data_IF_060421728286
#
_entry.id   IF_060421728286
#
_cell.length_a   1.000
_cell.length_b   1.000
_cell.length_c   1.000
_cell.angle_alpha   90.00
_cell.angle_beta   90.00
_cell.angle_gamma   90.00
#
_symmetry.space_group_name_H-M   'P 1'
#
loop_
_entity.id
_entity.type
_entity.pdbx_description
1 polymer ?
#
# COMPACT_ATOMS: atom_id res chain seq x y z
N UNK A 1 16.24 27.91 -19.90
CA UNK A 1 15.39 27.23 -18.32
C UNK A 1 15.96 26.81 -18.21
N UNK A 2 16.06 26.64 -16.80
CA UNK A 2 16.66 25.23 -15.77
C UNK A 2 15.14 24.58 -15.55
N UNK A 3 15.13 23.59 -15.80
CA UNK A 3 13.45 22.38 -14.67
C UNK A 3 14.01 22.66 -13.51
N UNK A 4 12.88 23.16 -13.00
CA UNK A 4 12.92 23.22 -11.11
C UNK A 4 11.45 22.42 -10.83
N UNK A 5 11.96 21.48 -9.91
CA UNK A 5 11.35 20.40 -9.69
C UNK A 5 10.73 20.60 -7.49
N UNK A 6 9.92 19.90 -6.97
CA UNK A 6 9.45 19.82 -6.23
C UNK A 6 10.39 19.96 -4.93
N UNK A 7 10.58 20.92 -4.58
CA UNK A 7 11.95 21.24 -3.00
C UNK A 7 11.91 19.78 -1.91
N UNK A 8 10.78 19.10 -1.66
CA UNK A 8 10.34 18.88 -0.86
C UNK A 8 10.75 17.23 -1.18
N UNK A 9 10.67 16.90 -2.45
CA UNK A 9 11.55 15.35 -2.84
C UNK A 9 12.54 15.37 -2.84
N UNK A 10 13.38 16.67 -2.95
CA UNK A 10 14.84 16.33 -2.62
C UNK A 10 15.49 15.98 -0.99
N UNK A 11 14.91 15.86 -0.31
CA UNK A 11 14.49 15.42 1.21
C UNK A 11 13.68 14.38 1.64
N UNK A 12 12.84 13.60 0.12
CA UNK A 12 12.04 12.91 0.71
C UNK A 12 12.53 11.12 0.24
N UNK A 13 12.37 10.30 1.68
CA UNK A 13 12.73 8.86 1.87
C UNK A 13 11.00 8.61 1.70
N UNK A 14 11.27 7.79 -0.11
CA UNK A 14 10.41 7.14 0.00
C UNK A 14 9.98 5.73 0.22
N UNK A 15 8.93 5.20 0.39
CA UNK A 15 8.37 3.80 0.45
C UNK A 15 7.48 3.55 -0.64
N UNK A 16 7.62 2.37 -1.33
CA UNK A 16 6.71 1.95 -2.40
C UNK A 16 5.83 0.68 -1.49
N UNK A 17 4.27 1.12 -1.67
CA UNK A 17 3.76 0.02 -1.15
C UNK A 17 2.34 -0.91 -2.39
N UNK A 18 2.96 -1.91 -2.58
CA UNK A 18 1.98 -2.75 -3.04
C UNK A 18 0.49 -2.75 -2.20
N UNK A 19 -0.47 -2.21 -2.09
CA UNK A 19 -1.61 -2.17 -0.79
C UNK A 19 -2.18 -3.71 -0.34
N UNK A 20 -2.42 -4.30 -1.57
CA UNK A 20 -2.80 -5.45 -1.71
C UNK A 20 -2.00 -6.61 -0.35
N UNK A 21 -1.12 -6.16 -0.17
CA UNK A 21 -0.20 -7.22 0.25
C UNK A 21 0.76 -6.51 1.66
N UNK A 22 0.51 -5.70 2.12
CA UNK A 22 1.01 -4.80 3.20
C UNK A 22 0.88 -4.95 4.69
N UNK A 23 -1.01 -4.63 4.47
CA UNK A 23 -1.57 -4.53 5.82
C UNK A 23 -2.83 -4.85 5.60
N UNK A 24 -3.93 -5.50 6.39
CA UNK A 24 -5.09 -5.89 6.77
C UNK A 24 -5.81 -5.18 7.75
N UNK A 25 -6.55 -3.95 7.60
CA UNK A 25 -7.29 -3.87 8.91
C UNK A 25 -8.30 -4.51 9.35
N UNK A 26 -8.44 -4.99 10.61
CA UNK A 26 -9.57 -5.36 10.89
C UNK A 26 -10.93 -5.05 11.23
N UNK A 27 -10.70 -3.29 11.16
CA UNK A 27 -12.02 -2.55 10.82
C UNK A 27 -12.49 -2.68 9.58
N UNK A 28 -11.71 -3.08 8.40
CA UNK A 28 -12.53 -3.08 6.89
C UNK A 28 -13.42 -4.32 6.73
N UNK A 29 -14.55 -3.78 6.38
CA UNK A 29 -15.79 -4.90 5.86
C UNK A 29 -15.20 -4.91 4.56
N UNK A 30 -14.66 -6.22 3.85
CA UNK A 30 -14.42 -6.57 2.62
C UNK A 30 -15.66 -7.00 2.03
N UNK A 31 -15.67 -6.46 0.49
CA UNK A 31 -16.73 -6.67 -0.46
C UNK A 31 -17.38 -8.63 -0.16
N UNK A 32 -18.73 -8.89 0.00
CA UNK A 32 -18.91 -10.34 -0.03
C UNK A 32 -18.55 -10.90 -1.26
N UNK A 33 -18.37 -11.98 -1.66
CA UNK A 33 -18.30 -12.71 -2.68
C UNK A 33 -16.26 -13.01 -3.31
N UNK A 34 -15.23 -12.13 -2.33
CA UNK A 34 -13.77 -12.16 -2.72
C UNK A 34 -13.53 -13.29 -1.80
N UNK A 35 -13.01 -13.93 -2.09
CA UNK A 35 -11.83 -14.74 -1.46
C UNK A 35 -10.94 -14.63 -1.21
N UNK A 36 -10.07 -14.46 0.07
CA UNK A 36 -9.00 -13.86 0.06
C UNK A 36 -8.38 -15.37 0.55
N UNK A 37 -6.67 -15.40 -0.13
CA UNK A 37 -5.51 -16.42 0.22
C UNK A 37 -5.11 -15.86 1.43
N UNK A 38 -4.75 -17.22 2.32
CA UNK A 38 -4.11 -16.73 3.52
C UNK A 38 -2.90 -15.86 3.49
N UNK A 39 -2.71 -15.02 4.60
CA UNK A 39 -1.88 -13.55 4.49
C UNK A 39 -0.30 -14.41 4.54
N UNK A 40 0.48 -13.59 3.52
CA UNK A 40 1.76 -14.50 3.25
C UNK A 40 1.97 -15.56 2.73
N UNK A 41 0.61 -16.23 2.08
CA UNK A 41 0.87 -17.25 1.04
C UNK A 41 1.73 -16.82 -0.05
N UNK A 42 2.80 -17.46 -0.97
CA UNK A 42 3.41 -17.39 -1.83
C UNK A 42 2.69 -16.32 -2.51
N UNK A 43 3.60 -15.38 -3.69
CA UNK A 43 3.07 -14.88 -4.82
C UNK A 43 2.78 -15.85 -6.03
N UNK A 44 1.38 -15.34 -6.44
CA UNK A 44 1.05 -16.17 -7.79
C UNK A 44 0.45 -14.73 -8.69
N UNK A 45 0.64 -15.23 -9.41
CA UNK A 45 -0.12 -14.23 -10.42
C UNK A 45 -1.62 -13.71 -10.15
N UNK A 46 -2.37 -14.44 -9.47
CA UNK A 46 -3.64 -14.28 -8.98
C UNK A 46 -3.98 -14.32 -7.88
N UNK A 47 -4.82 -13.68 -7.08
CA UNK A 47 -5.02 -13.59 -5.80
C UNK A 47 -5.16 -12.56 -4.92
N UNK A 48 -6.27 -12.40 -4.20
CA UNK A 48 -5.97 -11.43 -3.41
C UNK A 48 -5.52 -11.94 -2.06
N UNK A 49 -4.89 -10.74 -1.44
CA UNK A 49 -4.47 -10.69 0.00
C UNK A 49 -5.31 -10.17 1.24
N UNK A 50 -6.27 -9.61 0.24
CA UNK A 50 -7.07 -8.54 1.45
C UNK A 50 -6.69 -7.28 1.80
N UNK A 51 -4.87 -7.06 1.43
CA UNK A 51 -4.55 -5.51 2.10
C UNK A 51 -5.43 -4.02 1.50
N UNK A 52 -5.44 -3.26 2.57
CA UNK A 52 -6.35 -2.34 2.30
C UNK A 52 -6.06 -0.93 3.04
N UNK A 53 -6.28 0.20 2.53
CA UNK A 53 -5.69 1.50 2.77
C UNK A 53 -5.67 1.79 4.30
N UNK A 54 -6.80 1.25 5.34
CA UNK A 54 -6.81 1.41 6.43
C UNK A 54 -6.07 0.67 7.21
N UNK A 55 -5.84 -0.63 6.41
CA UNK A 55 -4.10 -0.80 6.89
C UNK A 55 -2.80 -0.13 6.40
N UNK A 56 -3.01 0.10 5.94
CA UNK A 56 -1.58 1.61 5.52
C UNK A 56 -1.81 2.44 6.63
N UNK A 57 -2.81 2.93 7.25
CA UNK A 57 -3.33 4.21 7.93
C UNK A 57 -2.66 3.34 9.13
N UNK A 58 -3.39 1.96 9.68
CA UNK A 58 -2.48 1.53 10.63
C UNK A 58 -0.91 0.88 11.21
N UNK A 59 -0.51 1.33 10.13
CA UNK A 59 1.33 0.90 10.21
C UNK A 59 1.94 2.30 9.79
N UNK A 60 1.51 3.47 9.80
CA UNK A 60 1.98 5.08 9.80
C UNK A 60 3.10 5.24 10.40
N UNK A 61 2.72 4.88 12.29
CA UNK A 61 3.90 4.57 13.12
C UNK A 61 4.62 3.47 12.47
N UNK A 62 4.62 2.49 12.56
CA UNK A 62 6.30 1.97 11.31
C UNK A 62 6.62 2.15 10.68
N UNK A 63 5.84 3.32 9.54
CA UNK A 63 6.82 3.43 8.26
C UNK A 63 7.82 5.27 9.21
N UNK A 64 6.27 5.63 10.27
CA UNK A 64 7.56 6.98 10.71
C UNK A 64 8.76 6.31 11.41
N UNK A 65 8.42 5.59 12.37
CA UNK A 65 9.96 4.90 12.89
C UNK A 65 11.21 4.54 12.03
N UNK A 66 10.59 4.55 10.63
CA UNK A 66 11.85 4.17 9.48
C UNK A 66 12.00 5.66 9.02
N UNK A 67 11.84 6.25 9.64
CA UNK A 67 11.74 7.86 9.01
C UNK A 67 11.60 7.80 6.98
N UNK A 68 10.69 6.80 7.25
CA UNK A 68 9.95 7.57 5.72
C UNK A 68 8.80 8.81 5.88
N UNK A 69 8.79 9.75 5.26
CA UNK A 69 8.51 11.19 4.74
C UNK A 69 7.37 10.75 3.49
N UNK A 70 7.38 9.96 2.36
CA UNK A 70 6.69 9.84 1.81
C UNK A 70 6.47 8.28 1.10
N UNK A 71 4.88 8.26 0.99
CA UNK A 71 4.36 7.05 0.13
C UNK A 71 4.24 6.61 -1.03
N UNK A 72 4.73 5.76 -2.03
CA UNK A 72 4.52 5.78 -3.36
C UNK A 72 3.47 4.54 -3.28
N UNK A 73 2.29 4.62 -3.91
CA UNK A 73 1.33 3.89 -3.99
C UNK A 73 1.08 3.07 -5.20
N UNK A 74 1.58 1.67 -5.98
CA UNK A 74 0.90 1.05 -6.37
C UNK A 74 -0.69 1.04 -7.00
N UNK A 75 -1.21 0.85 -8.17
CA UNK A 75 -2.66 1.71 -8.93
C UNK A 75 -3.98 1.38 -7.51
N UNK A 76 -4.56 2.26 -7.19
CA UNK A 76 -5.27 1.77 -6.13
C UNK A 76 -7.29 2.10 -6.21
N UNK A 77 -7.24 2.64 -7.90
CA UNK A 77 -8.51 2.71 -8.50
C UNK A 77 -9.15 1.50 -8.92
N UNK A 78 -10.53 1.53 -9.18
CA UNK A 78 -10.97 0.23 -9.08
C UNK A 78 -11.12 -0.06 -10.46
N UNK A 79 -10.33 -2.36 -10.17
CA UNK A 79 -9.55 -2.80 -11.08
C UNK A 79 -10.25 -3.91 -10.59
N UNK A 80 -10.17 -5.22 -12.08
CA UNK A 80 -10.91 -6.25 -11.35
C UNK A 80 -9.26 -7.20 -11.27
N UNK A 81 -8.11 -6.56 -11.10
CA UNK A 81 -6.96 -7.22 -11.00
C UNK A 81 -5.92 -6.85 -9.32
N UNK A 82 -5.34 -7.55 -8.78
CA UNK A 82 -4.91 -7.67 -7.67
C UNK A 82 -3.72 -6.79 -7.88
#
# INVERSE_FOLDING_TARGET
MTPKTPEWVKNAIFYQIYPDRFARSPRTKHVPGITFKPWGSPPEEQGYQGGDLRGIVDRLDYLAKLNINAIYLNPIFASASN
#
